data_IF_545649489141
#
_entry.id   IF_545649489141
#
_cell.length_a   1.000
_cell.length_b   1.000
_cell.length_c   1.000
_cell.angle_alpha   90.00
_cell.angle_beta   90.00
_cell.angle_gamma   90.00
#
_symmetry.space_group_name_H-M   'P 1'
#
loop_
_entity.id
_entity.type
_entity.pdbx_description
1 polymer ?
#
# COMPACT_ATOMS: atom_id res chain seq x y z
N UNK A 1 20.91 -7.94 -1.06
CA UNK A 1 19.69 -7.64 -1.64
C UNK A 1 18.56 -8.07 -2.06
N UNK A 2 17.79 -8.25 -1.13
CA UNK A 2 16.24 -8.86 -1.64
C UNK A 2 15.16 -7.87 -1.42
N UNK A 3 14.97 -6.48 -2.27
CA UNK A 3 14.05 -5.57 -1.81
C UNK A 3 12.77 -6.51 -2.59
N UNK A 4 12.02 -7.68 -2.04
CA UNK A 4 10.73 -7.66 -2.14
C UNK A 4 9.51 -6.50 -2.09
N UNK A 5 9.12 -5.88 -3.04
CA UNK A 5 8.36 -4.79 -3.04
C UNK A 5 6.98 -5.09 -2.63
N UNK A 6 6.28 -3.88 -2.31
CA UNK A 6 4.91 -3.86 -1.67
C UNK A 6 5.08 -4.20 0.31
N UNK A 7 4.90 -2.61 0.87
CA UNK A 7 3.84 -2.92 1.91
C UNK A 7 4.71 -3.48 3.51
N UNK A 8 5.55 -3.94 3.23
CA UNK A 8 6.22 -4.96 4.23
C UNK A 8 7.27 -5.21 4.67
N UNK A 9 8.23 -4.24 4.40
CA UNK A 9 9.86 -3.94 4.32
C UNK A 9 10.54 -2.72 4.97
N UNK A 10 10.81 -3.08 5.93
CA UNK A 10 11.65 -1.24 6.81
C UNK A 10 10.37 -0.03 7.14
N UNK A 11 10.81 -0.09 8.37
CA UNK A 11 10.26 0.05 9.77
C UNK A 11 10.61 1.76 9.56
N UNK A 12 9.95 2.92 8.77
CA UNK A 12 9.75 3.82 8.54
C UNK A 12 8.62 4.25 8.18
N UNK A 13 8.02 5.37 9.20
CA UNK A 13 6.85 6.05 7.82
C UNK A 13 7.08 6.04 6.76
N UNK A 14 6.50 6.09 5.81
CA UNK A 14 6.44 6.89 4.62
C UNK A 14 6.48 8.41 4.75
N UNK A 15 7.71 9.19 4.75
CA UNK A 15 7.31 10.36 4.58
C UNK A 15 6.96 11.20 4.07
N UNK A 16 6.84 12.76 3.83
CA UNK A 16 6.38 12.97 2.97
C UNK A 16 7.28 13.17 1.72
N UNK A 17 8.64 13.34 1.54
CA UNK A 17 9.58 13.03 1.04
C UNK A 17 9.73 11.74 0.19
N UNK A 18 9.62 10.47 0.51
CA UNK A 18 9.49 9.51 0.03
C UNK A 18 7.89 9.31 -0.63
N UNK A 19 6.62 9.73 -0.11
CA UNK A 19 5.98 9.85 -0.32
C UNK A 19 5.77 10.35 -2.21
N UNK A 20 6.49 11.30 -2.08
CA UNK A 20 6.45 12.75 -3.31
C UNK A 20 7.48 12.07 -4.46
N UNK A 21 8.29 11.15 -3.54
CA UNK A 21 9.66 10.77 -4.50
C UNK A 21 8.93 9.61 -5.39
N UNK A 22 7.99 8.89 -4.71
CA UNK A 22 7.55 7.37 -5.28
C UNK A 22 6.66 7.64 -6.10
N UNK A 23 5.65 9.04 -6.01
CA UNK A 23 4.99 9.34 -7.06
C UNK A 23 5.23 10.12 -8.13
N UNK A 24 6.61 10.76 -8.33
CA UNK A 24 7.51 10.64 -9.46
C UNK A 24 8.12 9.50 -10.36
N UNK A 25 8.12 8.51 -9.60
CA UNK A 25 8.84 7.43 -9.90
C UNK A 25 8.05 6.58 -10.75
N UNK A 26 6.88 6.43 -9.87
CA UNK A 26 5.62 6.10 -10.06
C UNK A 26 4.94 6.34 -11.81
N UNK A 27 4.95 7.57 -11.72
CA UNK A 27 4.62 8.46 -12.84
C UNK A 27 5.65 8.12 -14.62
N UNK A 28 7.36 7.91 -13.81
CA UNK A 28 8.07 8.14 -15.01
C UNK A 28 7.42 6.48 -15.35
N UNK A 29 7.22 5.49 -14.63
CA UNK A 29 6.97 4.18 -15.27
C UNK A 29 5.70 4.42 -15.99
N UNK A 30 4.74 4.92 -15.92
CA UNK A 30 3.82 4.96 -16.09
C UNK A 30 3.58 5.66 -17.27
N UNK A 31 4.24 6.54 -17.75
CA UNK A 31 4.56 7.49 -18.55
C UNK A 31 4.96 6.31 -20.09
N UNK A 32 5.82 5.35 -19.51
CA UNK A 32 6.90 4.15 -20.54
C UNK A 32 5.12 3.24 -20.77
N UNK A 33 4.74 3.13 -19.95
CA UNK A 33 3.15 2.18 -20.23
C UNK A 33 2.34 2.94 -21.16
N UNK A 34 1.82 3.87 -20.96
CA UNK A 34 0.99 5.27 -21.58
C UNK A 34 2.08 4.95 -23.27
N UNK A 35 2.95 5.17 -23.29
CA UNK A 35 3.52 4.94 -24.67
C UNK A 35 3.49 3.69 -25.14
N UNK A 36 3.39 2.77 -24.70
CA UNK A 36 3.32 1.19 -25.49
C UNK A 36 1.59 1.32 -25.56
N UNK A 37 0.67 1.55 -24.86
CA UNK A 37 -0.75 1.13 -24.87
C UNK A 37 -1.29 1.97 -25.87
N UNK A 38 -0.89 3.54 -26.39
CA UNK A 38 -1.43 4.55 -26.93
C UNK A 38 -0.60 3.91 -28.51
N UNK A 39 0.86 3.82 -28.12
CA UNK A 39 1.50 3.20 -29.18
C UNK A 39 0.47 1.71 -29.84
N UNK A 40 -0.59 0.84 -29.35
CA UNK A 40 -0.66 0.04 -29.67
C UNK A 40 -2.26 0.18 -29.88
N UNK A 41 -2.99 0.71 -29.44
CA UNK A 41 -4.23 1.40 -29.73
C UNK A 41 -4.40 2.44 -31.11
N UNK A 42 -3.67 3.47 -30.91
CA UNK A 42 -3.69 4.41 -32.26
C UNK A 42 -2.56 4.40 -33.23
N UNK A 43 -1.22 4.09 -32.90
CA UNK A 43 -0.45 4.14 -33.28
C UNK A 43 0.45 5.53 -33.37
N UNK A 44 1.44 5.68 -34.09
CA UNK A 44 2.18 6.97 -33.82
C UNK A 44 1.42 8.32 -33.77
N UNK A 45 0.69 8.75 -34.05
CA UNK A 45 -0.44 9.49 -33.69
C UNK A 45 -1.32 9.33 -32.83
N UNK A 46 -1.79 10.13 -32.12
CA UNK A 46 -3.15 9.75 -31.09
C UNK A 46 -3.37 11.47 -30.51
N UNK A 47 -5.07 11.36 -31.08
CA UNK A 47 -5.63 12.62 -30.06
C UNK A 47 -5.38 12.75 -28.48
N UNK A 48 -4.44 13.05 -27.71
CA UNK A 48 -4.55 12.81 -26.45
C UNK A 48 -5.33 14.69 -25.80
N UNK A 49 -6.42 13.54 -24.83
CA UNK A 49 -6.46 15.07 -23.79
C UNK A 49 -5.64 15.84 -23.02
N UNK A 50 -5.93 16.96 -22.39
CA UNK A 50 -4.93 17.25 -21.44
C UNK A 50 -4.73 16.23 -20.21
N UNK A 51 -5.87 16.42 -20.14
CA UNK A 51 -6.37 14.62 -18.55
C UNK A 51 -5.77 14.34 -19.25
N UNK A 52 -5.86 13.17 -20.65
CA UNK A 52 -4.65 11.94 -21.26
C UNK A 52 -3.20 12.25 -20.77
N UNK A 53 -2.77 13.45 -20.85
CA UNK A 53 -1.66 13.79 -20.85
C UNK A 53 -0.88 13.83 -19.70
N UNK A 54 -1.47 14.28 -18.41
CA UNK A 54 -1.05 14.35 -17.51
C UNK A 54 -1.47 12.79 -16.85
N UNK A 55 -1.93 12.13 -17.06
CA UNK A 55 -2.46 11.00 -16.66
C UNK A 55 -1.74 9.81 -15.35
N UNK A 56 -0.16 9.64 -16.15
CA UNK A 56 1.01 9.04 -16.06
C UNK A 56 0.86 9.90 -14.19
N UNK A 57 0.84 11.25 -14.20
CA UNK A 57 1.41 11.64 -12.91
C UNK A 57 0.45 12.04 -12.41
N UNK A 58 -1.25 11.95 -12.82
CA UNK A 58 -2.17 11.70 -11.53
C UNK A 58 -2.11 10.01 -11.37
N UNK A 59 -1.97 9.73 -11.77
CA UNK A 59 -1.99 8.01 -11.27
C UNK A 59 -0.91 7.29 -10.17
N UNK A 60 0.33 8.04 -10.83
CA UNK A 60 1.37 7.84 -9.51
C UNK A 60 1.09 8.78 -8.34
N UNK A 61 0.77 10.03 -8.32
CA UNK A 61 0.22 10.76 -6.82
C UNK A 61 -0.84 9.90 -6.73
N UNK A 62 -1.82 9.16 -7.41
CA UNK A 62 -2.79 8.50 -6.40
C UNK A 62 -2.44 7.34 -6.17
N UNK A 63 -1.67 6.13 -6.55
CA UNK A 63 -0.67 5.09 -5.94
C UNK A 63 -0.16 5.64 -4.92
N UNK A 64 0.53 6.72 -4.41
CA UNK A 64 1.62 7.43 -3.60
C UNK A 64 0.31 7.77 -2.20
N UNK A 65 -0.55 8.00 -3.02
CA UNK A 65 -1.67 8.85 -1.54
C UNK A 65 -2.18 7.78 -0.95
N UNK A 66 -2.68 6.53 -1.91
CA UNK A 66 -3.69 5.25 -1.37
C UNK A 66 -2.33 4.52 -0.25
N UNK A 67 -0.84 4.48 -1.00
CA UNK A 67 0.10 3.91 0.10
C UNK A 67 0.62 4.77 1.68
N UNK A 68 0.55 5.77 1.71
CA UNK A 68 0.35 6.63 2.57
C UNK A 68 -0.98 6.18 3.18
N UNK A 69 -1.86 6.65 2.92
CA UNK A 69 -3.41 6.23 3.93
C UNK A 69 -3.41 4.58 4.50
N UNK A 70 -2.50 4.36 3.34
CA UNK A 70 -2.92 2.70 4.28
C UNK A 70 -1.78 2.56 4.72
N UNK A 71 -0.59 3.36 5.14
CA UNK A 71 0.31 3.51 6.08
C UNK A 71 -0.19 3.86 6.94
N UNK A 72 -0.92 5.01 7.27
CA UNK A 72 -1.54 5.92 8.05
C UNK A 72 -2.27 5.21 8.90
N UNK A 73 -3.78 4.70 7.88
CA UNK A 73 -4.24 3.94 8.83
C UNK A 73 -4.54 2.63 9.36
N UNK A 74 -3.47 1.87 8.81
CA UNK A 74 -2.88 0.84 9.28
C UNK A 74 -2.07 0.80 10.46
N UNK A 75 -1.69 1.91 11.07
CA UNK A 75 -1.43 2.09 12.67
C UNK A 75 -2.49 2.18 13.34
N UNK A 76 -3.54 2.81 12.90
CA UNK A 76 -4.67 3.36 14.20
C UNK A 76 -5.74 2.54 14.51
N UNK A 77 -6.07 1.65 13.05
CA UNK A 77 -7.22 1.40 12.68
C UNK A 77 -7.30 -0.27 12.67
N UNK A 78 -8.11 -1.16 12.80
CA UNK A 78 -8.15 -2.45 12.86
C UNK A 78 -8.40 -2.88 11.35
N UNK A 79 -7.81 -4.12 10.48
CA UNK A 79 -7.51 -4.17 9.68
C UNK A 79 -8.78 -4.32 8.62
N UNK A 80 -10.37 -4.15 9.26
CA UNK A 80 -11.35 -4.42 8.72
C UNK A 80 -11.45 -3.10 8.04
N UNK A 81 -11.43 -1.79 9.21
CA UNK A 81 -11.44 -0.68 9.20
C UNK A 81 -10.47 0.29 7.44
N UNK A 82 -9.40 -0.57 7.96
CA UNK A 82 -8.04 0.17 7.15
C UNK A 82 -8.55 -0.19 5.85
N UNK A 83 -9.34 -1.36 5.37
CA UNK A 83 -9.31 -2.15 3.89
C UNK A 83 -10.77 -0.77 3.72
N UNK A 84 -11.54 -0.71 4.29
CA UNK A 84 -13.06 0.66 3.92
C UNK A 84 -12.37 1.75 3.97
N UNK A 85 -11.00 2.61 4.40
CA UNK A 85 -10.91 3.74 4.15
C UNK A 85 -9.71 3.69 3.21
N UNK A 86 -8.99 2.89 2.68
CA UNK A 86 -8.21 2.80 1.38
C UNK A 86 -9.23 3.13 0.27
N UNK A 87 -10.88 1.82 0.66
CA UNK A 87 -11.09 1.60 -0.59
C UNK A 87 -12.18 2.60 -0.84
N UNK A 88 -12.57 3.68 -0.03
CA UNK A 88 -13.02 4.96 0.10
C UNK A 88 -12.32 6.11 -0.58
N UNK A 89 -11.11 6.08 -0.13
CA UNK A 89 -9.91 7.07 -0.77
C UNK A 89 -9.96 6.92 -2.08
N UNK A 90 -9.13 5.15 -2.73
CA UNK A 90 -9.38 4.96 -4.16
C UNK A 90 -10.49 5.40 -4.80
N UNK A 91 -11.78 5.34 -4.39
CA UNK A 91 -12.63 5.74 -4.71
C UNK A 91 -13.33 7.05 -5.18
N UNK A 92 -13.15 7.80 -4.27
CA UNK A 92 -12.55 9.22 -4.12
C UNK A 92 -11.59 9.84 -5.31
N UNK A 93 -10.27 9.50 -5.21
CA UNK A 93 -9.09 9.40 -6.30
C UNK A 93 -9.94 9.57 -7.98
N UNK A 94 -10.19 7.84 -8.18
CA UNK A 94 -11.39 7.61 -9.14
C UNK A 94 -12.24 9.09 -9.65
N UNK A 95 -13.01 9.19 -8.57
CA UNK A 95 -14.19 10.49 -9.18
C UNK A 95 -13.12 11.96 -9.36
N UNK A 96 -12.21 12.01 -8.77
CA UNK A 96 -11.55 13.15 -9.15
C UNK A 96 -10.88 13.00 -10.23
N UNK A 97 -9.76 11.81 -10.72
CA UNK A 97 -9.50 11.70 -11.77
C UNK A 97 -10.69 12.08 -12.97
N UNK A 98 -11.85 10.90 -13.00
CA UNK A 98 -12.91 11.59 -13.97
C UNK A 98 -13.34 12.48 -14.53
N UNK A 99 -13.81 13.02 -13.35
CA UNK A 99 -13.85 14.77 -13.32
C UNK A 99 -12.61 15.64 -13.69
N UNK A 100 -11.77 15.28 -13.79
CA UNK A 100 -10.43 16.24 -14.57
C UNK A 100 -10.54 15.72 -15.50
N UNK A 101 -10.65 14.56 -16.18
CA UNK A 101 -10.68 14.07 -17.62
C UNK A 101 -12.14 14.59 -18.26
N UNK A 102 -13.34 14.66 -17.60
CA UNK A 102 -14.70 15.55 -18.18
C UNK A 102 -14.05 16.93 -18.53
N UNK A 103 -13.39 17.59 -17.53
CA UNK A 103 -13.27 18.61 -17.90
C UNK A 103 -11.87 19.49 -18.72
N UNK A 104 -11.29 18.47 -19.17
CA UNK A 104 -10.34 18.38 -20.28
C UNK A 104 -10.63 17.74 -21.81
N UNK A 105 -11.55 17.08 -22.03
CA UNK A 105 -11.84 16.18 -22.89
C UNK A 105 -12.37 16.95 -24.25
N UNK A 106 -12.70 18.30 -23.80
CA UNK A 106 -12.49 19.51 -25.21
C UNK A 106 -11.11 19.11 -25.58
N UNK A 107 -10.31 19.70 -25.31
CA UNK A 107 -9.17 20.17 -25.39
C UNK A 107 -7.97 19.49 -25.84
N UNK A 108 -8.18 18.65 -27.33
CA UNK A 108 -7.66 17.43 -27.57
C UNK A 108 -6.78 18.19 -28.62
N UNK A 109 -5.25 17.66 -28.44
CA UNK A 109 -4.47 17.65 -29.49
C UNK A 109 -4.00 17.04 -30.24
N UNK A 110 -3.58 16.57 -31.53
CA UNK A 110 -2.83 15.76 -32.35
C UNK A 110 -1.51 15.78 -31.65
N UNK A 111 -0.95 14.62 -30.96
CA UNK A 111 -0.09 14.55 -30.57
C UNK A 111 1.08 13.29 -30.59
N UNK A 112 1.66 12.94 -31.32
CA UNK A 112 2.92 11.60 -31.10
C UNK A 112 2.95 10.73 -30.11
N UNK A 113 2.25 9.61 -29.53
CA UNK A 113 2.22 8.84 -28.68
C UNK A 113 3.18 8.92 -27.89
N UNK A 114 4.45 8.93 -28.75
CA UNK A 114 5.96 9.39 -27.57
C UNK A 114 5.94 10.44 -26.84
N UNK A 115 5.25 11.06 -26.56
CA UNK A 115 4.83 12.53 -26.23
C UNK A 115 5.07 11.94 -25.03
N UNK A 116 4.45 10.88 -24.20
CA UNK A 116 4.43 9.86 -22.77
C UNK A 116 6.08 9.73 -22.50
N UNK A 117 6.72 9.45 -23.40
CA UNK A 117 8.47 9.33 -23.09
C UNK A 117 9.43 10.44 -22.53
N UNK A 118 8.86 11.69 -22.71
CA UNK A 118 8.91 13.05 -22.28
C UNK A 118 8.79 13.21 -20.89
N UNK A 119 7.61 12.63 -20.60
CA UNK A 119 7.49 12.46 -18.89
C UNK A 119 8.63 11.60 -17.97
N UNK A 120 9.32 10.64 -18.72
CA UNK A 120 10.14 10.14 -18.11
C UNK A 120 11.67 10.30 -17.67
N UNK A 121 12.65 11.38 -18.24
CA UNK A 121 13.06 12.23 -17.98
C UNK A 121 12.78 13.63 -17.08
N UNK A 122 11.55 13.73 -17.12
CA UNK A 122 11.29 14.99 -16.22
C UNK A 122 10.90 14.24 -14.58
N UNK A 123 9.56 13.70 -15.23
CA UNK A 123 9.33 12.37 -13.57
C UNK A 123 10.45 12.15 -12.53
N UNK A 124 11.60 11.72 -13.51
CA UNK A 124 13.16 10.95 -13.15
C UNK A 124 13.87 12.29 -12.33
N UNK A 125 13.99 13.27 -13.06
CA UNK A 125 14.39 14.38 -12.90
C UNK A 125 13.77 15.42 -11.30
N UNK A 126 12.26 15.19 -11.47
CA UNK A 126 11.43 15.95 -10.32
C UNK A 126 12.17 14.86 -9.40
N UNK A 127 11.76 13.10 -9.54
CA UNK A 127 12.14 12.81 -8.00
C UNK A 127 13.46 12.69 -7.22
N UNK A 128 14.31 12.51 -8.69
CA UNK A 128 16.09 13.44 -8.27
C UNK A 128 15.86 14.67 -7.30
N UNK A 129 15.66 15.32 -7.65
CA UNK A 129 15.21 17.07 -6.98
C UNK A 129 14.58 16.54 -5.67
N UNK A 130 13.78 15.91 -5.64
CA UNK A 130 13.22 15.30 -3.73
C UNK A 130 14.46 14.87 -3.41
N UNK A 131 15.14 13.79 -3.75
CA UNK A 131 15.67 13.40 -2.94
C UNK A 131 17.37 14.18 -2.62
N UNK A 132 17.66 14.98 -3.69
CA UNK A 132 18.93 16.30 -3.41
C UNK A 132 18.35 17.17 -2.56
N UNK A 133 16.91 18.36 -2.86
CA UNK A 133 16.52 18.90 -2.00
C UNK A 133 15.84 19.03 -0.82
N UNK A 134 15.25 17.82 -0.76
CA UNK A 134 14.60 17.76 0.63
C UNK A 134 15.09 17.29 1.52
N UNK A 135 15.66 17.80 2.83
CA UNK A 135 16.46 17.02 4.19
C UNK A 135 15.73 15.72 4.30
N UNK A 136 16.58 14.62 5.01
CA UNK A 136 16.43 13.26 5.09
C UNK A 136 15.77 14.02 6.65
N UNK A 137 14.49 13.12 6.70
CA UNK A 137 13.88 12.76 8.37
C UNK A 137 14.76 12.78 8.87
N UNK A 138 14.90 13.05 10.27
CA UNK A 138 16.05 12.71 11.23
C UNK A 138 15.39 11.34 11.81
N UNK A 139 16.13 10.66 11.74
CA UNK A 139 15.91 8.81 12.47
C UNK A 139 15.39 9.39 14.13
N UNK A 140 14.57 9.27 13.88
CA UNK A 140 13.90 8.94 15.47
C UNK A 140 14.77 8.25 16.39
N UNK A 141 15.25 8.51 17.04
CA UNK A 141 16.03 8.00 18.23
C UNK A 141 14.98 6.85 18.57
N UNK A 142 15.31 5.55 18.81
CA UNK A 142 14.41 4.87 19.50
C UNK A 142 14.15 5.57 20.73
N UNK A 143 13.19 5.85 21.70
CA UNK A 143 12.71 6.14 22.86
C UNK A 143 13.49 4.95 23.83
N UNK A 144 13.93 5.20 24.45
CA UNK A 144 14.78 4.46 25.78
C UNK A 144 13.41 4.39 26.54
N UNK A 145 12.48 3.69 26.69
CA UNK A 145 11.34 3.49 27.49
C UNK A 145 12.35 3.20 28.87
N UNK A 146 12.24 4.24 29.82
CA UNK A 146 13.46 4.33 31.21
C UNK A 146 12.32 3.48 32.10
N UNK A 147 13.41 2.85 33.25
CA UNK A 147 12.70 1.98 34.00
C UNK A 147 11.87 3.13 35.06
N UNK A 148 10.60 2.54 35.18
CA UNK A 148 9.48 3.17 35.94
C UNK A 148 8.46 3.72 35.18
N UNK A 149 8.81 4.26 33.85
CA UNK A 149 7.72 5.18 32.93
C UNK A 149 6.46 3.79 32.99
N UNK A 150 5.19 4.07 33.37
CA UNK A 150 4.48 2.75 33.70
C UNK A 150 2.80 3.59 33.69
N UNK A 151 2.10 3.29 32.70
CA UNK A 151 0.62 3.99 32.11
C UNK A 151 0.05 4.50 31.29
N UNK A 152 0.29 3.91 30.35
CA UNK A 152 -0.86 4.30 28.87
C UNK A 152 0.04 3.74 27.33
N UNK A 153 1.32 4.62 27.56
CA UNK A 153 2.07 4.83 26.58
C UNK A 153 2.49 2.89 25.70
N UNK A 154 2.64 2.15 26.70
CA UNK A 154 3.25 0.56 26.33
C UNK A 154 2.20 -0.17 25.44
N UNK A 155 1.20 -0.34 25.79
CA UNK A 155 0.27 -1.12 24.99
C UNK A 155 -0.45 -0.72 23.89
N UNK A 156 -0.47 0.88 24.06
CA UNK A 156 -0.62 1.49 22.51
C UNK A 156 0.68 1.62 21.68
N UNK A 157 1.40 1.94 22.15
CA UNK A 157 2.58 1.36 21.10
C UNK A 157 3.08 -0.02 20.66
N UNK A 158 2.63 -0.79 21.55
CA UNK A 158 3.13 -2.42 21.35
C UNK A 158 1.98 -2.68 20.18
N UNK A 159 0.81 -2.09 20.36
CA UNK A 159 -0.59 -2.26 19.38
C UNK A 159 0.01 -2.06 18.29
N UNK A 160 0.45 -0.66 18.06
CA UNK A 160 1.00 0.11 16.98
C UNK A 160 2.07 -0.79 16.28
N UNK A 161 3.18 -1.17 16.84
CA UNK A 161 4.10 -1.87 16.53
C UNK A 161 3.40 -3.17 16.09
N UNK A 162 2.62 -4.12 16.49
CA UNK A 162 2.06 -5.25 15.76
C UNK A 162 1.31 -5.32 14.87
N UNK A 163 0.47 -3.96 15.02
CA UNK A 163 -0.55 -3.61 13.84
C UNK A 163 0.40 -3.58 11.96
N UNK A 164 1.57 -2.79 12.26
CA UNK A 164 2.35 -2.21 11.46
C UNK A 164 3.05 -3.64 10.49
N UNK A 165 3.15 -4.67 11.85
CA UNK A 165 3.80 -6.07 11.29
C UNK A 165 2.67 -7.00 10.42
N UNK A 166 1.76 -6.66 10.71
CA UNK A 166 0.43 -7.14 9.75
C UNK A 166 0.35 -8.51 9.52
N UNK A 167 0.96 -9.41 10.63
CA UNK A 167 1.09 -10.82 10.75
C UNK A 167 0.16 -11.24 11.84
N UNK A 168 -0.18 -10.79 13.04
CA UNK A 168 -0.92 -10.76 14.02
C UNK A 168 -2.91 -10.57 13.56
N UNK A 169 -3.75 -11.00 14.16
CA UNK A 169 -4.96 -10.63 14.06
C UNK A 169 -5.44 -9.93 15.40
N UNK A 170 -6.33 -8.53 15.56
CA UNK A 170 -6.18 -7.58 16.56
C UNK A 170 -6.67 -8.04 17.98
N UNK A 171 -7.56 -9.53 17.41
CA UNK A 171 -7.44 -10.57 18.78
C UNK A 171 -6.49 -10.71 19.79
N UNK A 172 -4.94 -11.34 18.83
CA UNK A 172 -4.08 -12.25 19.13
C UNK A 172 -3.24 -11.07 19.29
N UNK A 173 -3.45 -9.64 18.92
CA UNK A 173 -2.54 -8.78 19.21
C UNK A 173 -2.93 -8.50 20.82
N UNK A 174 -4.07 -8.32 21.35
CA UNK A 174 -4.72 -7.97 22.34
C UNK A 174 -4.33 -8.98 23.69
N UNK A 175 -4.84 -10.47 23.31
CA UNK A 175 -4.12 -11.05 24.27
C UNK A 175 -2.80 -11.15 24.42
N UNK A 176 -2.03 -10.77 23.65
CA UNK A 176 -0.42 -11.19 23.81
C UNK A 176 -0.46 -9.86 24.77
N UNK A 177 -0.98 -8.39 24.56
CA UNK A 177 -0.51 -7.90 25.36
C UNK A 177 -1.32 -7.69 26.78
N UNK A 178 -2.56 -8.13 27.22
CA UNK A 178 -2.62 -8.79 28.31
C UNK A 178 -1.79 -9.76 28.86
N UNK A 179 -1.43 -10.45 27.92
CA UNK A 179 -0.61 -11.71 28.54
C UNK A 179 0.76 -11.29 29.26
N UNK A 180 1.33 -10.00 28.30
CA UNK A 180 2.18 -9.53 28.78
C UNK A 180 2.49 -8.89 30.10
N UNK A 181 1.22 -8.13 30.20
CA UNK A 181 0.60 -7.55 31.89
C UNK A 181 0.51 -8.51 32.58
N UNK A 182 -0.47 -9.45 32.48
CA UNK A 182 -0.38 -10.93 33.40
C UNK A 182 1.50 -11.09 33.98
N UNK A 183 1.93 -11.21 33.13
CA UNK A 183 3.66 -11.72 33.64
C UNK A 183 3.98 -10.68 34.12
N UNK A 184 4.07 -9.81 33.82
CA UNK A 184 4.63 -8.31 34.65
C UNK A 184 4.20 -8.03 36.26
N UNK A 185 2.57 -8.15 36.52
CA UNK A 185 2.17 -8.20 37.37
C UNK A 185 2.42 -9.70 38.41
N UNK A 186 2.77 -11.22 37.47
CA UNK A 186 3.14 -12.14 38.35
C UNK A 186 4.61 -12.05 38.94
N UNK A 187 5.10 -10.99 38.50
CA UNK A 187 6.81 -10.73 38.75
C UNK A 187 7.15 -9.88 39.85
N UNK A 188 5.74 -8.83 40.02
CA UNK A 188 5.45 -7.91 40.65
C UNK A 188 6.75 -6.65 39.95
N UNK A 189 6.60 -6.21 38.74
CA UNK A 189 7.74 -5.75 37.95
C UNK A 189 6.66 -4.83 37.09
N UNK A 190 7.12 -3.64 36.22
CA UNK A 190 6.55 -3.27 35.73
C UNK A 190 6.73 -4.02 34.05
N UNK A 191 5.60 -3.61 33.06
CA UNK A 191 5.66 -4.16 32.28
C UNK A 191 7.03 -3.98 31.54
N UNK A 192 6.96 -2.18 31.59
CA UNK A 192 8.68 -2.06 30.49
C UNK A 192 10.01 -2.44 31.02
N UNK A 193 9.90 -2.84 32.36
CA UNK A 193 10.63 -3.63 33.04
C UNK A 193 11.22 -5.12 32.40
N UNK A 194 10.01 -5.69 32.85
CA UNK A 194 9.57 -7.63 32.13
C UNK A 194 10.13 -7.47 30.92
N UNK A 195 9.09 -6.42 29.80
CA UNK A 195 9.43 -6.69 28.46
C UNK A 195 9.77 -6.36 27.55
N UNK A 196 10.82 -4.88 28.04
CA UNK A 196 11.31 -4.44 27.25
C UNK A 196 10.49 -3.33 26.69
N UNK A 197 11.15 -2.44 25.39
CA UNK A 197 10.72 -1.70 24.60
C UNK A 197 9.40 -2.30 23.92
N UNK A 198 8.05 -1.65 23.64
CA UNK A 198 7.46 -2.32 22.76
C UNK A 198 7.22 -2.63 21.59
N UNK A 199 8.62 -1.81 20.88
CA UNK A 199 8.67 -2.05 19.56
C UNK A 199 9.68 -3.44 19.59
N UNK A 200 10.31 -3.37 19.94
CA UNK A 200 11.32 -4.23 20.09
C UNK A 200 10.40 -5.55 20.63
N UNK A 201 9.75 -5.64 21.61
CA UNK A 201 9.36 -6.74 22.33
C UNK A 201 7.85 -7.54 21.15
N UNK A 202 7.51 -6.48 20.07
CA UNK A 202 6.11 -6.90 18.97
C UNK A 202 7.31 -7.59 17.95
N UNK A 203 8.45 -6.83 17.76
CA UNK A 203 9.20 -7.63 16.89
C UNK A 203 9.81 -9.24 16.92
N UNK A 204 10.16 -8.78 18.47
CA UNK A 204 10.84 -10.64 19.17
C UNK A 204 9.22 -11.55 19.21
N UNK A 205 8.30 -11.16 19.10
CA UNK A 205 7.19 -12.41 18.68
C UNK A 205 7.50 -13.30 17.41
N UNK A 206 7.43 -14.45 17.12
CA UNK A 206 7.19 -15.19 15.75
C UNK A 206 6.25 -14.80 14.89
N UNK A 207 6.35 -14.95 13.66
CA UNK A 207 6.01 -14.43 12.56
C UNK A 207 5.07 -15.60 12.04
N UNK A 208 3.91 -14.55 12.19
CA UNK A 208 2.59 -15.90 11.60
C UNK A 208 2.31 -15.22 9.59
N UNK A 209 3.19 -16.18 9.35
CA UNK A 209 2.70 -16.01 7.46
C UNK A 209 1.78 -16.12 6.71
N UNK A 210 0.95 -17.14 7.75
CA UNK A 210 -0.40 -17.41 7.34
C UNK A 210 -1.32 -16.45 7.21
N UNK A 211 -1.61 -15.58 8.27
CA UNK A 211 -2.19 -14.34 8.85
C UNK A 211 -1.84 -13.40 8.11
N UNK A 212 -0.95 -13.19 7.77
CA UNK A 212 -0.04 -12.18 6.92
C UNK A 212 -0.57 -12.12 5.26
N UNK A 213 -0.46 -13.23 4.45
CA UNK A 213 -0.63 -14.17 3.57
C UNK A 213 -2.58 -13.72 3.29
N UNK A 214 -3.22 -14.28 4.30
CA UNK A 214 -4.62 -13.98 4.23
C UNK A 214 -5.13 -12.46 3.96
N UNK A 215 -4.47 -12.01 5.14
CA UNK A 215 -4.34 -10.62 4.82
C UNK A 215 -4.19 -9.67 3.36
N UNK A 216 -3.19 -10.54 2.81
CA UNK A 216 -3.17 -10.08 1.79
C UNK A 216 -3.72 -10.38 0.48
N UNK A 217 -4.36 -11.42 0.52
CA UNK A 217 -5.91 -12.03 -0.16
C UNK A 217 -6.68 -11.00 0.22
N UNK A 218 -7.24 -10.88 1.29
CA UNK A 218 -8.49 -10.21 1.35
C UNK A 218 -8.48 -9.11 0.85
N UNK A 219 -6.93 -8.16 0.96
CA UNK A 219 -6.59 -6.98 0.70
C UNK A 219 -7.19 -6.77 -1.12
N UNK A 220 -6.39 -7.76 -1.74
CA UNK A 220 -6.48 -7.73 -2.91
C UNK A 220 -8.18 -8.33 -3.59
N UNK A 221 -8.42 -8.97 -3.12
CA UNK A 221 -9.66 -9.16 -3.40
C UNK A 221 -10.83 -7.84 -2.83
N UNK A 222 -10.75 -7.28 -2.24
CA UNK A 222 -11.71 -6.19 -2.04
C UNK A 222 -11.23 -4.86 -2.97
N UNK A 223 -10.17 -5.08 -3.46
CA UNK A 223 -9.67 -4.30 -4.52
C UNK A 223 -9.84 -4.78 -5.94
N UNK A 224 -10.41 -6.09 -6.15
CA UNK A 224 -11.37 -6.54 -6.96
C UNK A 224 -12.85 -6.23 -7.47
N UNK A 225 -13.01 -6.33 -6.47
CA UNK A 225 -14.58 -5.84 -6.10
C UNK A 225 -15.06 -4.13 -6.14
N UNK A 226 -13.91 -3.40 -5.70
CA UNK A 226 -13.80 -2.02 -6.22
C UNK A 226 -13.60 -1.81 -7.35
N UNK A 227 -12.60 -2.13 -8.40
CA UNK A 227 -12.41 -2.29 -9.84
C UNK A 227 -13.25 -3.27 -10.49
N UNK A 228 -14.30 -4.15 -9.93
CA UNK A 228 -15.37 -4.38 -10.70
C UNK A 228 -16.88 -3.28 -10.59
N UNK A 229 -16.74 -2.81 -9.17
CA UNK A 229 -17.98 -1.68 -9.10
C UNK A 229 -17.52 -0.66 -10.24
N UNK A 230 -16.30 -0.08 -10.22
CA UNK A 230 -15.93 0.73 -11.27
C UNK A 230 -16.22 0.70 -12.60
N UNK A 231 -16.07 -0.54 -13.29
CA UNK A 231 -16.12 -1.20 -13.95
C UNK A 231 -17.80 -1.26 -14.44
N UNK A 232 -18.31 -1.61 -13.85
CA UNK A 232 -20.02 -2.00 -13.66
C UNK A 232 -20.33 -0.38 -14.25
N UNK A 233 -20.19 0.64 -13.08
CA UNK A 233 -20.45 1.53 -13.29
C UNK A 233 -20.02 2.50 -14.62
N UNK A 234 -18.77 2.54 -15.01
CA UNK A 234 -18.40 3.19 -15.82
C UNK A 234 -18.97 2.40 -17.66
N UNK A 235 -19.59 1.03 -17.74
CA UNK A 235 -20.23 0.19 -18.96
C UNK A 235 -21.70 0.37 -18.59
N UNK A 236 -22.16 1.14 -17.64
CA UNK A 236 -23.36 1.46 -17.27
C UNK A 236 -23.83 3.23 -17.97
N UNK A 237 -22.78 4.09 -18.32
CA UNK A 237 -22.68 5.05 -18.57
C UNK A 237 -23.20 5.32 -19.97
N UNK A 238 -23.33 6.70 -20.04
CA UNK A 238 -23.80 6.95 -21.74
C UNK A 238 -22.47 7.77 -22.51
N UNK A 239 -21.04 7.43 -21.45
CA UNK A 239 -19.90 8.53 -22.18
C UNK A 239 -18.74 6.84 -22.34
N UNK A 240 -19.36 6.24 -23.39
CA UNK A 240 -18.27 4.68 -23.44
C UNK A 240 -16.85 5.43 -24.16
N UNK A 241 -16.00 5.00 -23.50
CA UNK A 241 -14.40 5.81 -23.89
C UNK A 241 -13.94 3.70 -23.97
N UNK A 242 -13.04 3.35 -25.17
CA UNK A 242 -12.55 2.15 -25.73
C UNK A 242 -11.78 2.47 -24.50
N UNK A 243 -10.90 3.42 -24.64
CA UNK A 243 -9.63 3.43 -23.36
C UNK A 243 -9.82 2.84 -21.98
N UNK A 244 -11.12 3.51 -21.30
CA UNK A 244 -11.18 3.82 -19.83
C UNK A 244 -11.66 1.94 -19.77
N UNK A 245 -12.28 1.52 -20.72
CA UNK A 245 -12.85 0.30 -20.79
C UNK A 245 -11.67 -0.97 -20.33
N UNK A 246 -10.97 -0.59 -21.40
CA UNK A 246 -9.44 -1.24 -21.40
C UNK A 246 -8.43 -1.47 -20.49
N UNK A 247 -8.31 -0.17 -20.20
CA UNK A 247 -7.44 0.06 -18.94
C UNK A 247 -8.07 -0.79 -17.37
N UNK A 248 -9.42 -0.42 -16.77
CA UNK A 248 -9.99 -1.09 -16.06
C UNK A 248 -10.47 -2.50 -16.20
N UNK A 249 -10.39 -3.26 -17.31
CA UNK A 249 -9.82 -4.29 -17.67
C UNK A 249 -8.98 -5.23 -16.94
N UNK A 250 -7.53 -4.27 -17.77
CA UNK A 250 -6.12 -4.55 -17.29
C UNK A 250 -5.74 -4.36 -15.49
N UNK A 251 -6.86 -3.59 -15.48
CA UNK A 251 -6.59 -3.55 -13.64
C UNK A 251 -6.92 -4.32 -12.97
N UNK A 252 -8.49 -4.80 -13.80
CA UNK A 252 -8.83 -5.88 -12.68
C UNK A 252 -8.19 -7.09 -13.29
N UNK A 253 -7.71 -7.31 -14.26
CA UNK A 253 -6.43 -9.06 -14.46
C UNK A 253 -5.27 -8.47 -13.61
N UNK A 254 -4.90 -7.22 -13.30
CA UNK A 254 -3.76 -7.55 -12.57
C UNK A 254 -4.37 -7.73 -10.73
N UNK A 255 -5.02 -7.25 -10.59
CA UNK A 255 -5.94 -7.68 -8.80
C UNK A 255 -5.93 -9.14 -8.91
N UNK A 256 -6.63 -9.57 -10.29
CA UNK A 256 -7.15 -11.14 -9.75
C UNK A 256 -5.98 -11.63 -10.01
N UNK A 257 -4.96 -11.86 -10.67
CA UNK A 257 -3.75 -12.17 -10.89
C UNK A 257 -2.86 -11.95 -9.40
N UNK A 258 -2.71 -10.93 -8.90
CA UNK A 258 -2.87 -11.30 -7.58
C UNK A 258 -2.98 -11.48 -6.56
N UNK A 259 -4.24 -11.86 -6.52
CA UNK A 259 -5.15 -12.36 -5.25
C UNK A 259 -4.97 -13.81 -5.67
N UNK A 260 -4.55 -14.48 -6.71
CA UNK A 260 -4.53 -15.74 -7.06
C UNK A 260 -2.61 -15.87 -6.69
N UNK A 261 -2.16 -15.07 -6.65
CA UNK A 261 -0.77 -15.58 -6.27
C UNK A 261 -0.65 -15.29 -4.90
N UNK A 262 -1.09 -14.10 -3.77
CA UNK A 262 -1.62 -14.38 -2.57
C UNK A 262 -2.38 -15.57 -2.28
N UNK A 263 -3.31 -16.08 -2.82
CA UNK A 263 -4.04 -17.46 -2.44
C UNK A 263 -3.28 -18.49 -2.67
N UNK A 264 -1.96 -18.60 -3.25
CA UNK A 264 -1.14 -19.66 -3.47
C UNK A 264 -0.40 -19.65 -2.45
N UNK A 265 0.30 -18.63 -1.76
CA UNK A 265 1.48 -18.26 -1.15
C UNK A 265 0.82 -18.77 0.87
N UNK A 266 -0.57 -18.13 0.97
CA UNK A 266 -1.45 -18.68 2.28
C UNK A 266 -1.57 -19.95 2.29
N UNK A 267 -1.93 -20.78 1.18
CA UNK A 267 -2.18 -22.24 1.11
C UNK A 267 -0.54 -23.04 1.38
N UNK A 268 0.50 -22.36 1.05
CA UNK A 268 1.85 -22.96 1.55
C UNK A 268 1.93 -22.87 2.94
N UNK A 269 1.75 -21.24 3.26
CA UNK A 269 1.88 -20.85 4.30
C UNK A 269 1.50 -21.88 5.74
N UNK A 270 0.29 -22.05 5.22
CA UNK A 270 -0.52 -23.14 6.10
C UNK A 270 0.02 -24.30 6.25
N UNK A 271 0.33 -25.25 4.60
CA UNK A 271 1.27 -26.34 4.60
C UNK A 271 2.20 -26.10 5.90
N UNK A 272 2.93 -25.11 5.88
CA UNK A 272 4.13 -25.52 5.85
C UNK A 272 3.79 -24.87 7.82
N UNK A 273 2.94 -24.31 8.40
CA UNK A 273 2.70 -24.48 9.79
C UNK A 273 1.83 -25.67 10.32
N UNK A 274 0.75 -26.74 8.91
CA UNK A 274 0.42 -27.72 9.44
C UNK A 274 2.00 -29.15 10.01
N UNK A 275 2.71 -28.81 8.75
CA UNK A 275 4.21 -29.76 8.75
C UNK A 275 4.55 -29.61 9.69
N UNK A 276 5.25 -28.24 10.10
CA UNK A 276 6.03 -27.59 11.48
C UNK A 276 5.19 -28.90 12.74
N UNK A 277 4.06 -28.60 13.11
CA UNK A 277 3.43 -29.11 14.00
C UNK A 277 3.12 -30.80 13.86
N UNK A 278 3.55 -31.44 12.87
CA UNK A 278 3.46 -32.56 13.17
C UNK A 278 4.67 -33.47 13.31
N UNK A 279 5.92 -32.43 13.41
CA UNK A 279 7.29 -33.09 13.71
C UNK A 279 7.34 -33.13 15.36
N UNK A 280 7.45 -34.63 15.88
CA UNK A 280 7.60 -34.60 17.28
C UNK A 280 8.74 -33.69 17.34
N UNK A 281 9.11 -33.15 19.16
CA UNK A 281 9.98 -32.28 19.62
C UNK A 281 10.51 -33.60 20.09
N UNK A 282 11.75 -33.79 19.52
CA UNK A 282 12.53 -34.69 19.81
C UNK A 282 13.40 -34.22 20.91
#
# INVERSE_FOLDING_TARGET
MNHNGWAFGDDAPMTARLTTAFAFTAAAGLSILFTIVWLLSDGLSADISLGGLIAPLMLGVFIAVAGAVYDVTLRRLPFAWMCVVVAVSVLALALVGAAIFELTTDQRYSLSSFVFLIGVPVYGALAWAVFALWPAPKKQEPRLFGPGEDRGDWREEFIRAARVRGDLTDKRIEALADDAYARAEAAHRSVGEECGDPVRYARSLPKDRATAAKRKLYFQLALVVLAGIVLTLNLGGEAKSAFGTGALILWLAIFVVGSLSSFFLWRKAKREQEGEAERPVD
#
